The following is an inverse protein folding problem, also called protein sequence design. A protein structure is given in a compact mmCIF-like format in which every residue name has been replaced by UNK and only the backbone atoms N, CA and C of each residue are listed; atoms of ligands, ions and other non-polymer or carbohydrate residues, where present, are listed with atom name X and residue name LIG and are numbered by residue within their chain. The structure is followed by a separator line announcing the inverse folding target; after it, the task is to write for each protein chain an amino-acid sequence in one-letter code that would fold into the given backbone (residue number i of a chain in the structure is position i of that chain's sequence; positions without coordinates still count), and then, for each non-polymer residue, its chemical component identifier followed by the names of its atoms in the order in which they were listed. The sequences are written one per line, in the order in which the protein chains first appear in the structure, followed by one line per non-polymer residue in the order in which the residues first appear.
data_IF_219478712629
#
_entry.id   IF_219478712629
#
_cell.length_a   1.000
_cell.length_b   1.000
_cell.length_c   1.000
_cell.angle_alpha   90.00
_cell.angle_beta   90.00
_cell.angle_gamma   90.00
#
_symmetry.space_group_name_H-M   'P 1'
#
loop_
_entity.id
_entity.type
_entity.pdbx_description
1 polymer ?
#
# COMPACT_ATOMS: atom_id res chain seq x y z
N UNK A 1 -12.99 -13.20 -6.49
CA UNK A 1 -12.25 -12.40 -5.90
C UNK A 1 -11.69 -12.60 -4.62
N UNK A 2 -10.60 -12.55 -5.01
CA UNK A 2 -9.16 -12.62 -3.68
C UNK A 2 -9.38 -11.25 -2.92
N UNK A 3 -10.03 -11.45 -1.96
CA UNK A 3 -9.74 -10.23 -0.49
C UNK A 3 -8.58 -10.62 -0.32
N UNK A 4 -8.23 -9.49 0.30
CA UNK A 4 -7.24 -9.03 1.40
C UNK A 4 -7.32 -9.79 2.80
N UNK A 5 -6.13 -10.35 3.48
CA UNK A 5 -6.76 -11.04 4.44
C UNK A 5 -5.61 -10.60 5.50
N UNK A 6 -5.97 -10.11 6.93
CA UNK A 6 -5.35 -9.17 7.76
C UNK A 6 -4.49 -9.94 8.37
N UNK A 7 -3.34 -9.21 8.20
CA UNK A 7 -1.84 -9.98 9.04
C UNK A 7 -1.38 -10.55 9.81
N UNK A 8 -2.61 -10.21 10.78
CA UNK A 8 -2.34 -11.17 12.06
C UNK A 8 -3.68 -12.16 12.23
N UNK A 9 -4.46 -12.14 10.98
CA UNK A 9 -5.01 -13.44 10.66
C UNK A 9 -3.93 -14.37 10.14
N UNK A 10 -2.83 -13.95 9.61
CA UNK A 10 -2.13 -14.89 8.94
C UNK A 10 -0.98 -15.10 10.13
N UNK A 11 -0.93 -14.95 11.28
CA UNK A 11 -0.40 -15.29 12.71
C UNK A 11 0.94 -14.02 12.42
N UNK A 12 1.01 -12.91 11.15
CA UNK A 12 2.33 -11.94 11.64
C UNK A 12 2.00 -10.90 12.82
N UNK A 13 2.84 -10.03 13.58
CA UNK A 13 2.97 -9.47 14.14
C UNK A 13 4.67 -8.36 14.14
N UNK A 14 4.72 -7.38 14.65
CA UNK A 14 5.65 -6.35 14.50
C UNK A 14 5.96 -6.26 13.21
N UNK A 15 7.29 -6.39 13.54
CA UNK A 15 8.83 -6.48 11.94
C UNK A 15 7.66 -7.23 10.72
N UNK A 16 7.29 -8.28 10.92
CA UNK A 16 7.07 -8.97 9.85
C UNK A 16 5.27 -8.37 9.01
N UNK A 17 4.75 -8.16 10.18
CA UNK A 17 3.67 -7.22 9.32
C UNK A 17 4.16 -6.07 8.63
N UNK A 18 5.06 -4.88 8.66
CA UNK A 18 5.98 -4.08 8.03
C UNK A 18 6.27 -4.97 6.41
N UNK A 19 7.00 -5.88 6.90
CA UNK A 19 7.98 -6.98 5.73
C UNK A 19 6.90 -7.26 4.74
N UNK A 20 5.79 -7.61 5.32
CA UNK A 20 4.52 -8.49 4.60
C UNK A 20 3.95 -7.24 3.49
N UNK A 21 3.66 -5.92 4.08
CA UNK A 21 2.99 -4.85 3.79
C UNK A 21 4.02 -4.40 2.39
N UNK A 22 4.79 -4.44 2.72
CA UNK A 22 6.06 -3.92 2.06
C UNK A 22 6.00 -5.01 0.36
N UNK A 23 5.75 -5.96 1.22
CA UNK A 23 6.25 -7.07 -0.23
C UNK A 23 5.04 -7.17 -0.78
N UNK A 24 3.87 -6.75 -0.25
CA UNK A 24 2.30 -6.70 -1.05
C UNK A 24 2.39 -5.88 -1.97
N UNK A 25 2.93 -4.29 -1.66
CA UNK A 25 2.63 -2.95 -2.02
C UNK A 25 3.69 -3.04 -3.52
N UNK A 26 4.95 -3.86 -3.15
CA UNK A 26 6.17 -4.11 -4.26
C UNK A 26 5.44 -5.04 -5.32
N UNK A 27 5.03 -6.13 -5.19
CA UNK A 27 4.42 -6.57 -6.12
C UNK A 27 3.05 -6.09 -6.83
N UNK A 28 2.32 -5.13 -6.07
CA UNK A 28 1.24 -4.60 -6.74
C UNK A 28 1.54 -3.98 -7.82
N UNK A 29 2.59 -2.48 -7.68
CA UNK A 29 3.60 -1.73 -8.26
C UNK A 29 4.13 -2.64 -9.40
N UNK A 30 5.07 -3.53 -9.46
CA UNK A 30 5.48 -4.45 -10.30
C UNK A 30 4.33 -5.40 -11.17
N UNK A 31 3.44 -5.48 -10.55
CA UNK A 31 2.57 -6.44 -11.65
C UNK A 31 1.39 -5.28 -12.33
N UNK A 32 1.30 -4.14 -11.96
CA UNK A 32 1.04 -3.05 -12.68
C UNK A 32 1.84 -2.38 -13.82
N UNK A 33 3.38 -2.35 -13.44
CA UNK A 33 4.46 -1.56 -14.50
C UNK A 33 4.04 -2.63 -15.60
N UNK A 34 4.37 -3.70 -15.28
CA UNK A 34 4.40 -5.55 -16.39
C UNK A 34 3.21 -5.26 -17.27
N UNK A 35 1.45 -5.07 -16.41
CA UNK A 35 0.54 -4.97 -17.73
C UNK A 35 0.45 -3.44 -18.06
N UNK A 36 1.34 -2.54 -17.81
CA UNK A 36 0.40 -1.29 -18.19
C UNK A 36 1.02 -1.27 -20.03
N UNK A 37 2.24 -2.21 -19.99
CA UNK A 37 2.45 -2.16 -21.45
C UNK A 37 1.87 -3.07 -22.41
N UNK A 38 0.94 -3.87 -21.82
CA UNK A 38 0.07 -4.89 -22.56
C UNK A 38 -1.11 -3.81 -23.22
N UNK A 39 -2.11 -4.81 -23.90
CA UNK A 39 -3.60 -4.51 -24.70
C UNK A 39 -4.40 -4.59 -23.31
N UNK A 40 -3.99 -4.80 -21.87
CA UNK A 40 -4.85 -4.87 -21.09
C UNK A 40 -4.61 -4.02 -19.73
N UNK A 41 -4.25 -3.28 -20.08
CA UNK A 41 -3.75 -1.98 -19.18
C UNK A 41 -4.90 -1.08 -18.31
N UNK A 42 -5.90 -1.24 -19.16
CA UNK A 42 -7.24 -0.59 -18.32
C UNK A 42 -7.42 -1.44 -17.02
N UNK A 43 -7.65 -2.87 -17.09
CA UNK A 43 -7.93 -3.83 -16.74
C UNK A 43 -7.49 -4.12 -15.50
N UNK A 44 -5.79 -3.83 -15.40
CA UNK A 44 -4.71 -4.39 -14.67
C UNK A 44 -4.86 -3.08 -13.88
N UNK A 45 -4.89 -2.11 -13.93
CA UNK A 45 -5.18 -0.93 -13.51
C UNK A 45 -6.92 -1.14 -12.35
N UNK A 46 -7.90 -1.33 -13.35
CA UNK A 46 -9.09 -1.65 -12.15
C UNK A 46 -8.76 -2.90 -11.09
N UNK A 47 -7.83 -3.82 -11.77
CA UNK A 47 -7.73 -4.73 -10.88
C UNK A 47 -6.86 -4.87 -9.00
N UNK A 48 -5.60 -3.45 -9.48
CA UNK A 48 -5.13 -3.08 -8.80
C UNK A 48 -5.71 -2.34 -7.77
N UNK A 49 -6.57 -0.77 -8.40
CA UNK A 49 -7.41 -0.51 -7.66
C UNK A 49 -8.35 -1.06 -6.45
N UNK A 50 -8.90 -2.00 -7.52
CA UNK A 50 -9.92 -3.33 -6.33
C UNK A 50 -8.79 -4.26 -5.64
N UNK A 51 -7.40 -4.62 -5.49
CA UNK A 51 -6.84 -4.84 -4.44
C UNK A 51 -6.59 -3.95 -3.36
N UNK A 52 -5.90 -2.68 -3.78
CA UNK A 52 -5.41 -1.70 -3.31
C UNK A 52 -6.73 -1.42 -2.06
N UNK A 53 -8.60 -1.03 -2.73
CA UNK A 53 -9.49 -0.59 -1.59
C UNK A 53 -9.88 -1.84 -1.00
N UNK A 54 -9.73 -3.48 -1.34
CA UNK A 54 -9.39 -4.44 -0.38
C UNK A 54 -8.99 -4.83 0.98
N UNK A 55 -7.89 -3.87 0.92
CA UNK A 55 -6.61 -3.93 2.48
C UNK A 55 -5.66 -2.91 2.38
N UNK A 56 -5.92 -2.12 1.72
CA UNK A 56 -5.03 -0.79 2.22
C UNK A 56 -5.38 0.07 3.42
N UNK A 57 -6.07 0.28 3.86
CA UNK A 57 -6.46 0.84 5.42
C UNK A 57 -5.94 0.19 6.10
N UNK A 58 -6.63 -1.53 6.23
CA UNK A 58 -6.55 -2.46 7.35
C UNK A 58 -4.99 -2.63 7.13
N UNK A 59 -4.33 -3.24 5.88
CA UNK A 59 -2.81 -2.77 6.26
C UNK A 59 -1.73 -1.86 7.17
N UNK A 60 -2.33 -0.52 7.02
CA UNK A 60 -1.82 0.30 7.67
C UNK A 60 -2.56 0.47 8.51
N UNK A 61 -3.32 0.46 9.20
CA UNK A 61 -3.88 0.04 10.30
C UNK A 61 -2.90 -0.86 11.55
N UNK A 62 -2.40 -2.02 10.67
CA UNK A 62 -1.67 -3.28 10.86
C UNK A 62 -0.17 -3.08 11.40
N UNK A 63 0.46 -1.85 10.36
CA UNK A 63 1.63 -1.22 10.16
C UNK A 63 1.66 -0.24 12.21
N UNK A 64 0.93 0.33 11.95
CA UNK A 64 0.52 1.40 13.36
C UNK A 64 0.42 0.67 14.56
N UNK A 65 -0.31 -0.77 14.50
CA UNK A 65 -0.57 -1.57 15.48
C UNK A 65 0.98 -2.26 15.85
N UNK A 66 1.51 -2.50 14.81
CA UNK A 66 3.02 -3.19 14.46
C UNK A 66 4.19 -2.28 15.37
N UNK A 67 3.89 -1.07 14.97
CA UNK A 67 4.72 0.29 15.55
C UNK A 67 4.77 0.39 17.21
N UNK A 68 3.40 0.37 17.23
CA UNK A 68 3.23 0.97 19.10
C UNK A 68 3.86 -0.92 19.63
N UNK A 69 3.60 -2.28 19.18
CA UNK A 69 4.07 -3.37 19.51
C UNK A 69 5.29 -3.55 20.02
N UNK A 70 6.12 -2.78 18.71
CA UNK A 70 8.03 -1.75 19.04
C UNK A 70 8.34 -1.00 19.65
N UNK A 71 7.10 -0.38 20.41
CA UNK A 71 7.58 0.49 21.28
C UNK A 71 8.22 1.63 20.86
N UNK A 72 7.77 2.00 19.06
CA UNK A 72 8.33 3.27 18.87
C UNK A 72 6.67 3.86 18.04
N UNK A 73 5.73 4.19 18.69
CA UNK A 73 4.62 4.44 17.91
C UNK A 73 4.60 5.94 17.32
N UNK A 74 3.86 5.95 16.27
CA UNK A 74 3.71 6.69 14.98
C UNK A 74 3.18 7.87 15.75
N UNK A 75 3.39 9.50 14.77
CA UNK A 75 3.61 10.44 14.80
C UNK A 75 1.71 10.68 13.85
N UNK A 76 1.59 12.02 14.37
CA UNK A 76 0.46 13.03 13.48
C UNK A 76 0.75 13.14 11.92
N UNK A 77 2.56 12.90 12.02
CA UNK A 77 2.61 12.89 10.63
C UNK A 77 2.45 11.93 9.37
N UNK A 78 3.15 10.98 10.14
CA UNK A 78 2.77 9.17 9.87
C UNK A 78 1.30 9.07 9.32
N UNK A 79 0.82 8.96 10.02
CA UNK A 79 -1.15 9.09 10.39
C UNK A 79 -1.46 9.95 9.07
N UNK A 80 -1.24 11.04 8.61
CA UNK A 80 -1.45 12.22 7.76
C UNK A 80 -0.77 11.32 6.36
N UNK A 81 0.17 11.26 6.04
CA UNK A 81 0.34 10.55 5.00
C UNK A 81 -0.32 8.89 4.73
N UNK A 82 -0.73 8.15 5.54
CA UNK A 82 -1.49 7.43 5.35
C UNK A 82 -2.82 7.84 4.76
N UNK A 83 -3.34 8.69 5.98
CA UNK A 83 -4.69 9.15 4.77
C UNK A 83 -4.44 10.17 3.65
N UNK A 84 -3.94 10.17 3.75
CA UNK A 84 -3.62 11.01 2.05
C UNK A 84 -3.17 10.08 1.16
N UNK A 85 -2.68 9.00 1.58
CA UNK A 85 -2.39 7.86 0.28
C UNK A 85 -4.01 7.25 0.32
N UNK A 86 -5.23 6.99 1.39
CA UNK A 86 -6.32 6.82 1.12
C UNK A 86 -7.26 7.47 0.12
N UNK A 87 -6.71 8.91 0.69
CA UNK A 87 -7.75 9.94 -0.20
C UNK A 87 -7.36 9.49 -1.52
N UNK A 88 -6.21 9.78 -2.03
CA UNK A 88 -5.45 9.80 -3.29
C UNK A 88 -5.81 8.42 -4.12
N UNK A 89 -5.65 7.32 -3.82
CA UNK A 89 -6.45 6.33 -4.15
C UNK A 89 -7.85 5.94 -4.25
N UNK A 90 -8.64 6.45 -3.78
CA UNK A 90 -10.52 6.88 -3.60
C UNK A 90 -10.43 7.92 -4.86
N UNK A 91 -10.28 8.41 -4.89
CA UNK A 91 -9.78 9.31 -5.91
C UNK A 91 -9.88 8.67 -7.18
N UNK A 92 -8.45 8.06 -7.23
CA UNK A 92 -8.21 7.30 -8.54
C UNK A 92 -9.27 6.06 -8.97
N UNK A 93 -9.83 5.65 -7.87
CA UNK A 93 -10.98 4.42 -7.71
C UNK A 93 -11.97 5.58 -9.13
N UNK A 94 -12.17 6.87 -8.33
CA UNK A 94 -13.60 7.46 -8.86
C UNK A 94 -13.06 7.56 -10.50
N UNK A 95 -11.79 8.00 -10.85
CA UNK A 95 -11.60 8.39 -12.21
C UNK A 95 -11.52 7.27 -13.02
N UNK A 96 -11.02 6.50 -12.24
CA UNK A 96 -10.81 4.70 -13.24
C UNK A 96 -12.06 4.77 -13.49
N UNK A 97 -13.18 4.53 -12.85
CA UNK A 97 -14.57 4.07 -13.01
C UNK A 97 -15.53 5.10 -14.09
N UNK A 98 -14.54 6.19 -14.25
CA UNK A 98 -15.46 7.26 -15.37
C UNK A 98 -14.44 7.28 -16.79
N UNK A 99 -13.42 5.89 -16.86
CA UNK A 99 -12.89 5.68 -17.60
C UNK A 99 -11.23 6.51 -18.20
N UNK A 100 -11.02 7.21 -16.89
CA UNK A 100 -10.20 8.24 -16.83
C UNK A 100 -9.07 7.40 -17.29
N UNK A 101 -7.64 7.72 -17.53
CA UNK A 101 -6.25 6.75 -17.55
C UNK A 101 -5.49 7.59 -16.57
N UNK A 102 -5.30 6.69 -14.94
CA UNK A 102 -4.82 6.89 -13.88
C UNK A 102 -3.62 6.16 -13.97
N UNK A 103 -3.38 4.72 -14.89
CA UNK A 103 -2.28 3.42 -14.46
C UNK A 103 -1.23 4.31 -14.31
N UNK A 104 -0.52 5.03 -15.02
CA UNK A 104 0.58 5.90 -15.28
C UNK A 104 0.90 6.63 -13.16
N UNK A 105 -0.20 7.10 -13.34
CA UNK A 105 -0.30 7.81 -11.53
C UNK A 105 -0.16 7.19 -10.61
N UNK A 106 -0.98 6.11 -10.71
CA UNK A 106 -1.21 4.87 -9.62
C UNK A 106 0.16 4.45 -9.49
N UNK A 107 0.91 3.87 -10.55
CA UNK A 107 2.45 3.33 -10.50
C UNK A 107 3.43 4.11 -9.90
N UNK A 108 3.42 5.53 -10.06
CA UNK A 108 4.51 6.57 -9.69
C UNK A 108 3.87 6.60 -7.91
N UNK A 109 2.58 6.68 -7.73
CA UNK A 109 2.29 6.94 -6.49
C UNK A 109 3.07 5.44 -5.68
N UNK A 110 2.52 4.15 -6.39
CA UNK A 110 3.15 2.88 -5.29
C UNK A 110 4.59 3.11 -5.41
N UNK A 111 5.35 3.46 -6.43
CA UNK A 111 6.64 3.44 -6.26
C UNK A 111 7.32 4.57 -5.29
N UNK A 112 6.76 5.69 -5.08
CA UNK A 112 6.96 7.05 -4.36
C UNK A 112 6.40 6.89 -2.40
N UNK A 113 5.81 5.82 -3.18
CA UNK A 113 5.10 5.09 -1.39
C UNK A 113 6.14 4.11 -0.77
N UNK A 114 6.41 3.33 -1.70
CA UNK A 114 7.87 2.42 -1.35
C UNK A 114 9.11 3.34 -0.86
N UNK A 115 9.34 4.27 -1.88
CA UNK A 115 11.20 4.71 -1.69
C UNK A 115 10.89 6.08 -0.69
N UNK A 116 9.61 6.91 -0.47
CA UNK A 116 9.60 8.09 0.75
C UNK A 116 9.12 7.26 1.51
N UNK A 117 8.04 6.49 2.16
CA UNK A 117 7.60 6.13 3.46
C UNK A 117 8.36 4.61 3.97
N UNK A 118 8.28 3.65 3.32
CA UNK A 118 8.56 2.33 3.77
C UNK A 118 10.45 2.54 3.53
N UNK A 119 11.16 2.90 2.53
CA UNK A 119 12.81 2.47 2.95
C UNK A 119 12.72 4.30 4.08
N UNK A 120 11.79 5.06 3.68
CA UNK A 120 12.62 6.11 5.25
C UNK A 120 12.44 6.16 6.43
N UNK A 121 11.48 5.37 6.36
CA UNK A 121 10.87 4.54 7.88
C UNK A 121 12.14 4.02 8.49
N UNK A 122 12.55 4.24 9.44
CA UNK A 122 13.92 3.88 9.90
C UNK A 122 13.73 2.61 11.28
N UNK A 123 13.14 1.56 10.37
CA UNK A 123 12.97 0.38 11.59
C UNK A 123 14.45 -0.42 11.87
N UNK A 124 15.51 0.19 11.36
CA UNK A 124 16.72 -0.31 12.20
C UNK A 124 17.36 0.15 13.60
N UNK A 125 16.37 0.90 14.09
CA UNK A 125 16.98 2.28 15.26
C UNK A 125 16.39 0.70 16.60
N UNK A 126 15.65 0.04 15.84
CA UNK A 126 14.49 -1.05 17.20
C UNK A 126 14.98 -1.93 17.75
N UNK A 127 16.43 -2.86 17.18
CA UNK A 127 16.93 -3.63 17.63
C UNK A 127 18.43 -3.80 18.01
N UNK A 128 18.54 -2.77 19.19
CA UNK A 128 19.56 -2.41 20.09
C UNK A 128 19.00 -2.84 21.84
#
# INVERSE_FOLDING_TARGET
MTNFTPWIEQGLRGIAVIEAQRCWLTQLAETLSARLQLNSAQQAVGDCLTQLMSGLLQSLVSEEEAFVELGSPIDDAHLAEHNALCLEVLEMIKRHERGELVGLQLLQRLQDWLSQHCDGTPHRAVLH
#
